data_IF_265196443383
#
_entry.id   IF_265196443383
#
_cell.length_a   1.000
_cell.length_b   1.000
_cell.length_c   1.000
_cell.angle_alpha   90.00
_cell.angle_beta   90.00
_cell.angle_gamma   90.00
#
_symmetry.space_group_name_H-M   'P 1'
#
loop_
_entity.id
_entity.type
_entity.pdbx_description
1 polymer ?
#
# COMPACT_ATOMS: atom_id res chain seq x y z
N UNK A 1 -16.21 -27.28 -2.17
CA UNK A 1 -15.67 -25.75 -1.80
C UNK A 1 -14.48 -25.86 -2.04
N UNK A 2 -14.10 -25.15 -2.78
CA UNK A 2 -12.90 -24.54 -3.60
C UNK A 2 -12.05 -23.21 -3.22
N UNK A 3 -11.21 -23.25 -2.65
CA UNK A 3 -10.08 -22.90 -2.03
C UNK A 3 -9.36 -21.65 -3.57
N UNK A 4 -10.74 -20.60 -4.05
CA UNK A 4 -10.20 -20.26 -5.54
C UNK A 4 -10.57 -18.67 -4.88
N UNK A 5 -11.29 -18.16 -3.81
CA UNK A 5 -10.94 -16.74 -3.36
C UNK A 5 -10.13 -16.15 -2.82
N UNK A 6 -8.34 -16.66 -3.36
CA UNK A 6 -7.79 -15.47 -3.08
C UNK A 6 -7.86 -14.30 -3.56
N UNK A 7 -8.94 -13.36 -2.69
CA UNK A 7 -9.06 -12.03 -3.04
C UNK A 7 -8.00 -11.34 -3.73
N UNK A 8 -8.30 -10.85 -4.87
CA UNK A 8 -6.57 -10.09 -4.94
C UNK A 8 -6.90 -8.57 -4.43
N UNK A 9 -5.93 -8.81 -3.51
CA UNK A 9 -5.84 -7.26 -2.95
C UNK A 9 -5.54 -6.53 -3.58
N UNK A 10 -4.80 -6.49 -4.29
CA UNK A 10 -4.02 -4.98 -5.32
C UNK A 10 -5.35 -4.99 -6.66
N UNK A 11 -6.61 -5.62 -6.58
CA UNK A 11 -7.06 -5.21 -7.80
C UNK A 11 -7.58 -3.54 -7.82
N UNK A 12 -7.99 -3.09 -6.55
CA UNK A 12 -8.21 -1.69 -6.67
C UNK A 12 -6.75 -0.69 -7.16
N UNK A 13 -5.45 -1.46 -7.65
CA UNK A 13 -4.87 -0.56 -7.73
C UNK A 13 -4.22 -0.60 -9.77
N UNK A 14 -5.59 -1.56 -9.97
CA UNK A 14 -5.77 -1.12 -11.71
C UNK A 14 -6.06 0.04 -11.90
N UNK A 15 -6.66 1.33 -11.24
CA UNK A 15 -6.67 2.17 -11.34
C UNK A 15 -5.78 3.12 -12.66
N UNK A 16 -6.42 4.04 -13.48
CA UNK A 16 -4.65 5.09 -13.51
C UNK A 16 -4.19 5.34 -12.68
N UNK A 17 -4.17 5.85 -11.35
CA UNK A 17 -3.80 6.32 -10.27
C UNK A 17 -2.93 5.06 -9.97
N UNK A 18 -3.85 3.70 -9.39
CA UNK A 18 -2.90 2.74 -9.05
C UNK A 18 -1.84 1.92 -9.74
N UNK A 19 -1.80 2.71 -11.44
CA UNK A 19 -0.43 1.90 -12.05
C UNK A 19 -0.06 2.93 -11.77
N UNK A 20 0.11 4.59 -11.74
CA UNK A 20 0.92 5.36 -11.42
C UNK A 20 1.85 4.72 -9.78
N UNK A 21 1.20 4.81 -9.15
CA UNK A 21 1.42 4.44 -7.61
C UNK A 21 2.80 3.25 -7.97
N UNK A 22 2.22 2.36 -8.46
CA UNK A 22 2.67 0.78 -8.51
C UNK A 22 4.45 1.32 -9.68
N UNK A 23 4.21 2.30 -10.45
CA UNK A 23 4.89 2.56 -10.83
C UNK A 23 6.04 3.14 -10.54
N UNK A 24 5.42 3.96 -9.80
CA UNK A 24 6.79 4.99 -8.86
C UNK A 24 7.51 3.85 -7.89
N UNK A 25 6.65 2.94 -7.48
CA UNK A 25 7.32 2.39 -6.04
C UNK A 25 8.13 0.98 -7.00
N UNK A 26 7.91 0.69 -7.82
CA UNK A 26 9.20 -0.25 -8.45
C UNK A 26 9.98 0.88 -9.56
N UNK A 27 10.28 2.16 -9.75
CA UNK A 27 10.91 3.14 -9.89
C UNK A 27 11.91 3.01 -8.84
N UNK A 28 11.53 3.44 -7.74
CA UNK A 28 12.11 3.35 -6.41
C UNK A 28 13.22 1.83 -6.01
N UNK A 29 12.70 1.14 -6.46
CA UNK A 29 13.56 -0.11 -6.59
C UNK A 29 14.65 0.12 -8.17
N UNK A 30 14.55 0.56 -9.00
CA UNK A 30 15.33 0.76 -9.89
C UNK A 30 14.80 -0.41 -11.05
N UNK A 31 13.72 -0.92 -10.71
CA UNK A 31 13.24 -1.95 -11.64
C UNK A 31 11.90 -1.44 -12.50
N UNK A 32 12.08 -1.44 -13.87
CA UNK A 32 11.27 -0.43 -14.84
C UNK A 32 10.42 -1.84 -15.73
N UNK A 33 9.28 -2.44 -15.54
CA UNK A 33 8.21 -3.06 -16.28
C UNK A 33 7.94 -2.61 -17.95
N UNK A 34 7.49 -3.06 -18.91
CA UNK A 34 6.54 -3.20 -19.90
C UNK A 34 5.02 -2.49 -19.08
N UNK A 35 4.44 -1.45 -19.78
CA UNK A 35 3.00 -1.45 -19.10
C UNK A 35 2.33 -2.74 -19.52
N UNK A 36 2.21 -3.41 -20.50
CA UNK A 36 1.61 -4.49 -20.15
C UNK A 36 1.95 -5.70 -19.06
N UNK A 37 3.22 -6.15 -18.78
CA UNK A 37 3.86 -6.70 -18.46
C UNK A 37 3.72 -5.84 -16.21
N UNK A 38 3.47 -4.96 -16.21
CA UNK A 38 3.14 -4.21 -14.99
C UNK A 38 1.77 -4.88 -14.45
N UNK A 39 1.01 -4.24 -15.43
CA UNK A 39 -0.76 -5.02 -15.26
C UNK A 39 -0.49 -6.66 -15.26
N UNK A 40 -0.19 -7.39 -15.83
CA UNK A 40 0.06 -8.57 -15.61
C UNK A 40 0.94 -8.97 -14.48
N UNK A 41 1.93 -8.37 -13.84
CA UNK A 41 2.00 -8.33 -12.53
C UNK A 41 1.78 -7.78 -11.42
N UNK A 42 1.03 -6.96 -11.20
CA UNK A 42 -0.45 -6.51 -10.71
C UNK A 42 -1.19 -7.70 -9.93
N UNK A 43 -1.74 -8.46 -11.56
CA UNK A 43 -3.15 -9.38 -11.46
C UNK A 43 -2.55 -10.54 -11.05
N UNK A 44 -1.26 -11.64 -10.94
CA UNK A 44 -0.49 -12.50 -10.95
C UNK A 44 -0.15 -12.54 -9.18
N UNK A 45 -0.69 -13.22 -8.33
CA UNK A 45 -0.50 -12.80 -6.71
C UNK A 45 0.61 -13.76 -6.42
N UNK A 46 1.09 -14.55 -7.54
CA UNK A 46 2.58 -15.88 -7.75
C UNK A 46 3.25 -15.04 -8.06
N UNK A 47 4.08 -13.62 -8.82
CA UNK A 47 4.44 -13.18 -9.51
C UNK A 47 5.63 -12.42 -8.12
N UNK A 48 6.32 -12.67 -8.40
CA UNK A 48 7.72 -11.63 -7.47
C UNK A 48 7.49 -10.47 -7.35
N UNK A 49 6.95 -9.77 -8.57
CA UNK A 49 6.52 -7.93 -8.57
C UNK A 49 5.22 -7.86 -7.62
N UNK A 50 4.14 -8.50 -7.91
CA UNK A 50 3.25 -8.61 -6.91
C UNK A 50 3.80 -9.32 -5.46
N UNK A 51 4.51 -9.74 -4.77
CA UNK A 51 4.99 -9.84 -3.63
C UNK A 51 5.67 -8.93 -2.82
N UNK A 52 6.95 -8.19 -4.03
CA UNK A 52 7.15 -6.99 -3.64
C UNK A 52 6.39 -5.66 -3.55
N UNK A 53 5.54 -5.72 -4.43
CA UNK A 53 4.40 -4.62 -3.81
C UNK A 53 3.09 -4.55 -3.10
N UNK A 54 3.45 -6.05 -2.45
CA UNK A 54 1.78 -5.95 -1.79
C UNK A 54 2.27 -5.09 -0.35
N UNK A 55 3.10 -5.25 -0.11
CA UNK A 55 3.99 -4.73 1.59
C UNK A 55 3.72 -2.76 1.26
N UNK A 56 4.41 -2.13 0.33
CA UNK A 56 4.31 -0.69 0.10
C UNK A 56 3.04 -0.10 -0.29
N UNK A 57 1.77 -0.95 -1.16
CA UNK A 57 0.87 -0.59 -1.71
C UNK A 57 0.07 -0.04 0.34
N UNK A 58 -0.11 -1.70 0.96
CA UNK A 58 -0.34 -1.30 2.15
C UNK A 58 -0.41 -0.37 3.02
N UNK A 59 1.04 0.24 2.53
CA UNK A 59 1.05 0.96 3.58
C UNK A 59 0.57 2.25 3.25
N UNK A 60 1.11 2.56 1.56
CA UNK A 60 0.05 4.00 1.15
C UNK A 60 -0.94 4.07 1.11
N UNK A 61 -1.57 2.62 1.56
CA UNK A 61 -3.51 2.70 1.50
C UNK A 61 -3.67 3.09 3.26
N UNK A 62 -2.68 2.35 4.25
CA UNK A 62 -2.88 2.98 5.51
C UNK A 62 -2.99 4.54 5.52
N UNK A 63 -1.46 4.91 4.81
CA UNK A 63 -1.03 6.43 4.72
C UNK A 63 -1.91 7.26 4.39
N UNK A 64 -3.32 6.78 3.62
CA UNK A 64 -4.37 7.66 3.05
C UNK A 64 -5.11 7.60 4.40
N UNK A 65 -5.71 6.66 5.14
CA UNK A 65 -6.36 6.55 6.22
C UNK A 65 -5.83 7.36 7.42
N UNK A 66 -4.49 7.10 7.55
CA UNK A 66 -4.11 7.94 8.62
C UNK A 66 -4.25 9.61 8.78
N UNK A 67 -4.09 10.01 7.03
CA UNK A 67 -4.19 11.83 6.09
C UNK A 67 -5.64 12.03 7.24
N UNK A 68 -6.83 10.91 6.47
CA UNK A 68 -8.09 11.48 7.18
C UNK A 68 -8.18 11.32 8.38
N UNK A 69 -7.78 10.28 9.38
CA UNK A 69 -7.56 10.37 11.07
C UNK A 69 -6.93 11.85 11.09
N UNK A 70 -5.82 12.41 10.56
CA UNK A 70 -5.61 13.41 11.10
C UNK A 70 -6.07 14.96 10.85
N UNK A 71 -6.76 14.60 9.68
CA UNK A 71 -8.05 15.97 9.01
C UNK A 71 -8.82 16.13 10.49
N UNK A 72 -9.17 14.63 11.00
CA UNK A 72 -10.34 14.82 12.04
C UNK A 72 -9.95 15.50 12.94
N UNK A 73 -8.89 15.11 13.20
CA UNK A 73 -7.63 15.32 14.71
C UNK A 73 -7.61 17.34 14.45
N UNK A 74 -7.41 17.52 13.52
CA UNK A 74 -7.15 18.79 13.22
C UNK A 74 -8.17 19.62 13.21
N UNK A 75 -9.50 19.34 12.58
CA UNK A 75 -10.97 19.61 13.05
C UNK A 75 -11.25 19.52 14.17
N UNK A 76 -10.90 18.63 14.69
CA UNK A 76 -11.44 18.91 16.44
C UNK A 76 -10.66 19.92 17.41
N UNK A 77 -9.70 19.91 16.59
CA UNK A 77 -8.30 21.17 17.36
C UNK A 77 -9.04 22.45 17.01
N UNK A 78 -9.38 22.57 15.70
CA UNK A 78 -10.33 24.10 15.64
C UNK A 78 -11.48 24.46 16.54
N UNK A 79 -12.12 23.30 16.23
CA UNK A 79 -13.01 23.56 17.57
C UNK A 79 -13.46 23.65 18.54
N UNK A 80 -12.04 23.02 19.09
CA UNK A 80 -11.50 23.24 20.48
C UNK A 80 -11.33 24.55 20.53
N UNK A 81 -10.12 25.37 19.88
CA UNK A 81 -9.61 26.69 19.83
C UNK A 81 -10.88 27.86 19.28
N UNK A 82 -11.97 27.33 18.77
CA UNK A 82 -12.91 28.65 18.72
C UNK A 82 -13.52 28.70 19.70
N UNK A 83 -13.83 27.41 20.44
CA UNK A 83 -14.67 27.23 21.63
C UNK A 83 -13.63 28.46 22.51
N UNK A 84 -12.59 27.50 22.86
CA UNK A 84 -11.49 28.31 23.96
C UNK A 84 -11.40 30.07 23.93
N UNK A 85 -11.57 30.59 22.52
CA UNK A 85 -11.26 31.87 21.87
C UNK A 85 -12.79 32.68 22.39
N UNK A 86 -13.96 32.05 22.35
CA UNK A 86 -15.14 32.40 22.81
C UNK A 86 -15.42 33.59 24.16
N UNK A 87 -14.73 33.12 24.66
CA UNK A 87 -14.67 33.75 26.32
C UNK A 87 -15.59 32.68 27.38
N UNK A 88 -16.21 31.58 26.89
CA UNK A 88 -17.05 30.92 27.75
C UNK A 88 -16.24 30.20 28.75
N UNK A 89 -15.14 29.61 28.54
CA UNK A 89 -14.41 29.71 29.70
C UNK A 89 -14.11 30.13 30.92
N UNK A 90 -14.60 31.71 30.31
CA UNK A 90 -13.97 33.01 32.06
C UNK A 90 -15.08 33.07 32.27
N UNK A 91 -16.36 32.09 32.26
CA UNK A 91 -17.48 32.37 33.13
C UNK A 91 -17.61 31.58 34.28
N UNK A 92 -18.36 31.98 35.67
CA UNK A 92 -18.26 31.45 36.98
C UNK A 92 -18.62 30.29 37.10
N UNK A 93 -18.20 29.06 38.22
CA UNK A 93 -18.75 27.60 38.27
C UNK A 93 -20.37 27.64 38.41
N UNK A 94 -21.23 29.01 39.24
CA UNK A 94 -22.38 29.47 39.59
C UNK A 94 -23.25 29.27 37.97
N UNK A 95 -22.50 30.29 36.71
CA UNK A 95 -23.01 29.87 35.61
C UNK A 95 -23.82 29.40 34.99
N UNK A 96 -25.04 29.18 34.47
CA UNK A 96 -25.31 28.17 33.22
C UNK A 96 -24.77 27.34 32.40
N UNK A 97 -24.70 26.34 32.43
CA UNK A 97 -23.66 25.37 31.90
C UNK A 97 -22.35 24.81 31.66
N UNK A 98 -22.36 25.11 33.58
CA UNK A 98 -20.84 24.83 34.21
C UNK A 98 -20.99 23.53 33.85
N UNK A 99 -21.33 22.49 34.14
CA UNK A 99 -21.69 21.16 33.88
C UNK A 99 -20.88 20.51 32.59
N UNK A 100 -21.51 21.06 31.50
CA UNK A 100 -21.12 21.06 29.91
C UNK A 100 -19.90 21.83 30.07
N UNK A 101 -19.63 22.51 30.35
CA UNK A 101 -17.78 23.50 30.55
C UNK A 101 -17.13 22.40 30.96
N UNK A 102 -17.32 21.58 32.03
CA UNK A 102 -16.40 20.22 32.53
C UNK A 102 -16.20 19.45 32.02
N UNK A 103 -17.37 18.81 31.21
CA UNK A 103 -17.24 18.22 30.64
C UNK A 103 -16.73 17.99 29.25
N UNK A 104 -17.03 19.48 28.12
CA UNK A 104 -15.94 19.58 27.34
C UNK A 104 -14.54 19.96 27.85
N UNK A 105 -14.00 20.47 29.04
CA UNK A 105 -12.54 20.46 29.47
C UNK A 105 -11.93 19.01 29.53
N UNK A 106 -12.67 18.02 30.02
CA UNK A 106 -12.70 16.47 29.78
C UNK A 106 -12.80 16.27 28.72
N UNK A 107 -13.05 16.12 27.54
CA UNK A 107 -12.58 15.97 26.53
C UNK A 107 -12.02 16.95 25.49
N UNK A 108 -11.85 18.26 25.60
CA UNK A 108 -10.02 19.09 25.35
C UNK A 108 -9.13 17.71 26.06
N UNK A 109 -9.28 17.43 27.29
CA UNK A 109 -7.71 16.56 27.58
C UNK A 109 -7.86 15.49 27.16
N UNK A 110 -8.68 14.41 26.77
CA UNK A 110 -9.34 13.72 26.06
C UNK A 110 -8.25 13.83 24.63
N UNK A 111 -8.68 15.25 24.13
CA UNK A 111 -7.82 15.30 22.64
C UNK A 111 -6.78 14.95 22.81
N UNK A 112 -6.20 16.05 23.82
CA UNK A 112 -4.31 16.39 23.45
C UNK A 112 -4.21 15.01 24.13
N UNK A 113 -4.57 13.73 24.95
CA UNK A 113 -3.95 12.55 24.98
C UNK A 113 -4.04 11.75 23.98
N UNK A 114 -4.84 11.62 22.79
CA UNK A 114 -5.32 10.70 22.09
C UNK A 114 -4.29 11.41 20.90
N UNK A 115 -4.01 12.87 20.86
CA UNK A 115 -3.05 13.30 19.73
C UNK A 115 -1.71 12.92 19.69
N UNK A 116 -1.34 12.83 21.34
CA UNK A 116 -0.14 12.23 21.51
C UNK A 116 0.09 10.88 21.36
N UNK A 117 -0.78 10.04 21.64
CA UNK A 117 -0.90 9.01 20.77
C UNK A 117 -0.73 8.50 19.48
N UNK A 118 -1.67 9.22 19.03
CA UNK A 118 -1.77 9.35 17.65
C UNK A 118 -0.54 9.50 16.59
N UNK A 119 0.01 10.74 17.38
CA UNK A 119 1.07 11.32 17.06
C UNK A 119 2.70 10.24 16.75
N UNK A 120 2.43 9.11 18.22
CA UNK A 120 3.54 8.06 18.36
C UNK A 120 3.14 6.90 17.37
N UNK A 121 1.72 6.93 17.11
CA UNK A 121 1.27 5.64 15.92
C UNK A 121 2.17 6.30 14.40
N UNK A 122 1.66 7.72 14.42
CA UNK A 122 2.71 8.19 12.94
C UNK A 122 3.98 8.13 12.44
N UNK A 123 4.41 7.94 13.98
CA UNK A 123 6.21 7.75 13.87
C UNK A 123 6.44 6.45 13.94
N UNK A 124 5.34 5.68 14.58
CA UNK A 124 5.45 4.27 14.33
C UNK A 124 5.28 3.62 13.13
N UNK A 125 3.94 4.51 12.16
CA UNK A 125 4.24 3.91 11.13
C UNK A 125 5.22 4.13 9.64
N UNK A 126 6.17 5.58 10.07
CA UNK A 126 7.05 5.95 9.13
C UNK A 126 8.25 5.25 9.24
N UNK A 127 8.34 4.79 10.44
CA UNK A 127 9.29 3.85 10.42
C UNK A 127 9.11 2.25 10.32
N UNK A 128 8.09 1.78 10.16
CA UNK A 128 7.59 0.60 9.24
C UNK A 128 7.96 0.83 7.98
N UNK A 129 7.50 1.99 7.39
CA UNK A 129 7.86 2.32 6.04
C UNK A 129 9.67 1.80 5.75
N UNK A 130 10.25 2.86 6.48
CA UNK A 130 11.57 2.98 6.30
C UNK A 130 12.31 1.55 6.57
N UNK A 131 11.84 0.96 7.53
CA UNK A 131 12.48 -0.64 7.65
C UNK A 131 11.88 -1.26 6.47
N UNK A 132 10.59 -1.43 6.36
CA UNK A 132 10.21 -2.12 5.10
C UNK A 132 11.03 -1.56 3.97
N UNK A 133 10.97 -0.65 3.42
CA UNK A 133 11.70 -0.12 1.90
C UNK A 133 13.28 -0.15 1.98
N UNK A 134 13.69 -0.53 3.35
CA UNK A 134 14.76 -1.27 3.28
C UNK A 134 15.23 -2.19 2.81
N UNK A 135 14.54 -2.94 3.51
CA UNK A 135 14.09 -4.42 3.10
C UNK A 135 14.49 -5.03 1.84
N UNK A 136 12.88 -4.32 1.40
CA UNK A 136 12.64 -4.71 -0.31
C UNK A 136 13.45 -3.87 -1.46
N UNK A 137 14.25 -2.61 -0.99
CA UNK A 137 15.20 -2.59 -1.60
C UNK A 137 16.77 -3.41 -2.25
N UNK A 138 16.86 -3.81 -0.66
CA UNK A 138 17.73 -4.54 -0.58
C UNK A 138 17.32 -6.30 -1.95
N UNK A 139 16.65 -6.82 -1.70
CA UNK A 139 15.94 -7.64 -2.10
C UNK A 139 15.78 -7.66 -3.91
N UNK A 140 15.49 -6.25 -3.81
CA UNK A 140 15.46 -5.56 -5.62
C UNK A 140 16.73 -5.96 -6.00
N UNK A 141 17.76 -5.24 -5.53
CA UNK A 141 18.97 -5.19 -6.11
C UNK A 141 19.86 -6.55 -5.90
N UNK A 142 19.41 -7.51 -4.98
CA UNK A 142 19.94 -8.84 -5.43
C UNK A 142 19.00 -9.38 -6.40
N UNK A 143 17.88 -9.11 -6.52
CA UNK A 143 17.15 -9.61 -7.79
C UNK A 143 17.72 -9.43 -9.07
N UNK A 144 17.90 -7.76 -9.27
CA UNK A 144 18.44 -7.71 -10.61
C UNK A 144 19.82 -7.88 -10.45
N UNK A 145 20.77 -8.52 -9.33
CA UNK A 145 22.02 -8.91 -9.89
C UNK A 145 21.67 -10.46 -10.15
N UNK A 146 20.96 -11.11 -9.50
CA UNK A 146 20.44 -12.76 -9.92
C UNK A 146 20.29 -13.09 -11.48
N UNK A 147 19.09 -11.79 -11.93
CA UNK A 147 18.40 -11.59 -13.47
C UNK A 147 19.48 -11.31 -14.20
N UNK A 148 20.37 -10.62 -13.81
CA UNK A 148 21.62 -10.08 -15.21
C UNK A 148 22.48 -11.27 -15.42
N UNK A 149 22.77 -11.81 -14.17
CA UNK A 149 23.68 -13.49 -14.50
C UNK A 149 22.79 -14.24 -14.83
N UNK A 150 21.68 -14.44 -14.77
CA UNK A 150 20.84 -15.53 -15.81
C UNK A 150 20.43 -15.09 -17.21
N UNK A 151 20.22 -13.74 -17.40
CA UNK A 151 20.27 -13.29 -18.52
C UNK A 151 21.85 -13.39 -19.30
N UNK A 152 23.00 -12.98 -18.54
CA UNK A 152 23.85 -13.26 -19.34
C UNK A 152 24.54 -14.64 -19.98
N UNK A 153 24.07 -15.77 -18.84
CA UNK A 153 23.94 -17.28 -18.98
C UNK A 153 23.20 -17.27 -20.75
N UNK A 154 22.33 -17.08 -20.62
CA UNK A 154 21.26 -17.02 -21.09
C UNK A 154 21.90 -16.73 -22.41
N UNK A 155 21.99 -15.30 -22.85
CA UNK A 155 22.88 -15.00 -23.82
C UNK A 155 23.89 -15.40 -24.50
N UNK A 156 24.75 -16.01 -23.36
CA UNK A 156 25.92 -17.01 -23.57
C UNK A 156 25.76 -18.03 -24.34
N UNK A 157 25.22 -19.13 -23.88
CA UNK A 157 24.36 -20.21 -24.24
C UNK A 157 23.54 -19.97 -25.69
N UNK A 158 22.85 -19.16 -25.73
CA UNK A 158 22.29 -18.63 -26.95
C UNK A 158 23.27 -18.17 -28.51
N UNK A 159 24.58 -17.34 -28.08
CA UNK A 159 25.15 -17.29 -29.08
C UNK A 159 26.05 -18.49 -29.73
N UNK A 160 25.88 -19.29 -28.65
CA UNK A 160 26.94 -20.97 -29.17
C UNK A 160 25.82 -21.25 -30.31
N UNK A 161 24.46 -21.33 -30.03
CA UNK A 161 23.18 -21.83 -31.01
C UNK A 161 22.77 -20.72 -32.05
N UNK A 162 23.91 -19.80 -32.27
CA UNK A 162 23.59 -18.58 -33.25
C UNK A 162 22.99 -17.68 -33.33
N UNK A 163 22.57 -17.33 -32.39
CA UNK A 163 21.52 -16.59 -31.91
C UNK A 163 22.09 -15.10 -30.95
N UNK A 164 22.35 -14.46 -31.53
CA UNK A 164 23.02 -12.88 -30.74
C UNK A 164 22.04 -12.04 -30.52
N UNK A 165 21.31 -11.58 -29.68
CA UNK A 165 20.68 -10.55 -29.33
C UNK A 165 21.22 -10.03 -27.57
N UNK A 166 20.45 -8.68 -27.79
CA UNK A 166 21.25 -7.75 -26.79
C UNK A 166 20.32 -8.42 -25.54
N UNK A 167 21.09 -8.20 -24.12
CA UNK A 167 21.06 -8.61 -23.13
C UNK A 167 19.15 -7.48 -22.38
N UNK A 168 19.31 -6.55 -22.57
CA UNK A 168 18.12 -6.16 -22.23
C UNK A 168 16.84 -6.80 -22.58
N UNK A 169 17.17 -7.40 -24.06
CA UNK A 169 15.56 -8.08 -24.60
C UNK A 169 15.72 -9.57 -24.24
N UNK A 170 16.61 -9.93 -23.62
CA UNK A 170 16.50 -11.51 -22.86
C UNK A 170 15.79 -10.90 -21.44
N UNK A 171 16.45 -10.33 -20.90
CA UNK A 171 15.40 -9.63 -19.66
C UNK A 171 13.79 -9.67 -19.55
N UNK A 172 13.51 -8.82 -20.69
CA UNK A 172 12.34 -8.37 -21.21
C UNK A 172 11.51 -9.92 -21.42
N UNK A 173 11.93 -10.66 -21.66
CA UNK A 173 11.84 -11.95 -21.97
C UNK A 173 11.76 -13.11 -20.82
N UNK A 174 12.67 -12.98 -19.92
CA UNK A 174 12.55 -13.69 -18.67
C UNK A 174 11.45 -13.02 -17.90
N UNK A 175 11.20 -11.76 -17.77
CA UNK A 175 10.20 -10.49 -17.09
C UNK A 175 8.75 -11.29 -17.56
N UNK A 176 8.87 -11.36 -18.68
CA UNK A 176 7.16 -11.84 -19.39
C UNK A 176 6.74 -13.26 -19.24
N UNK A 177 8.44 -14.26 -19.14
CA UNK A 177 7.94 -15.13 -18.68
C UNK A 177 7.81 -15.55 -16.94
N UNK A 178 8.47 -14.89 -16.10
CA UNK A 178 7.91 -15.25 -14.75
C UNK A 178 6.77 -14.18 -14.12
N UNK A 179 6.47 -13.06 -15.21
CA UNK A 179 5.24 -12.97 -14.88
C UNK A 179 3.95 -13.69 -15.63
N UNK A 180 3.88 -14.06 -16.38
CA UNK A 180 2.98 -14.83 -16.70
C UNK A 180 2.66 -16.41 -15.89
N UNK A 181 3.80 -17.31 -15.28
CA UNK A 181 3.84 -17.84 -15.13
C UNK A 181 3.39 -17.78 -14.13
N UNK A 182 1.97 -18.63 -13.70
CA UNK A 182 1.68 -19.28 -12.80
C UNK A 182 1.82 -19.97 -12.15
N UNK A 183 2.54 -19.83 -10.78
CA UNK A 183 3.17 -20.99 -9.91
C UNK A 183 2.49 -21.80 -8.98
N UNK A 184 1.06 -21.62 -9.20
CA UNK A 184 -0.34 -22.43 -8.62
C UNK A 184 -0.23 -23.64 -9.02
N UNK A 185 0.12 -23.81 -10.42
CA UNK A 185 0.32 -25.25 -11.15
C UNK A 185 1.27 -25.10 -10.73
N UNK A 186 1.81 -26.49 -9.71
CA UNK A 186 2.55 -27.58 -9.27
C UNK A 186 3.62 -28.27 -10.05
N UNK A 187 3.54 -27.83 -11.80
CA UNK A 187 4.00 -28.24 -12.84
C UNK A 187 5.46 -27.32 -13.33
N UNK A 188 6.48 -28.20 -13.78
CA UNK A 188 7.64 -27.46 -14.14
C UNK A 188 7.27 -26.42 -15.30
N UNK A 189 7.49 -25.63 -15.91
CA UNK A 189 7.40 -24.65 -17.33
C UNK A 189 7.27 -25.71 -17.81
N UNK A 190 6.45 -25.94 -18.57
CA UNK A 190 5.89 -26.59 -20.01
C UNK A 190 6.38 -25.83 -21.01
N UNK A 191 7.68 -26.44 -21.98
CA UNK A 191 8.05 -25.66 -23.39
C UNK A 191 6.60 -25.38 -24.24
N UNK A 192 5.37 -26.24 -24.23
CA UNK A 192 4.25 -25.85 -24.79
C UNK A 192 2.98 -24.97 -24.51
N UNK A 193 3.63 -24.30 -22.99
CA UNK A 193 2.97 -22.94 -22.84
C UNK A 193 2.59 -21.91 -23.37
N UNK A 194 1.58 -20.98 -23.27
CA UNK A 194 0.82 -20.05 -23.93
C UNK A 194 1.98 -18.74 -23.91
N UNK A 195 2.48 -18.76 -22.58
CA UNK A 195 3.62 -17.77 -22.41
C UNK A 195 4.66 -17.71 -23.39
N UNK A 196 5.03 -18.48 -24.12
CA UNK A 196 6.28 -18.92 -24.73
C UNK A 196 5.75 -18.32 -26.11
N UNK A 197 4.60 -17.92 -26.31
CA UNK A 197 4.20 -16.97 -27.58
C UNK A 197 4.79 -15.67 -27.34
N UNK A 198 4.80 -15.13 -26.12
CA UNK A 198 5.14 -13.32 -26.23
C UNK A 198 6.43 -13.54 -25.78
N UNK A 199 7.50 -14.48 -25.50
CA UNK A 199 8.56 -14.86 -25.50
C UNK A 199 9.24 -14.57 -27.07
N UNK A 200 8.51 -15.88 -27.77
CA UNK A 200 9.11 -15.49 -29.20
C UNK A 200 8.98 -14.61 -29.93
N UNK A 201 7.62 -13.80 -29.83
CA UNK A 201 7.47 -12.26 -30.34
C UNK A 201 8.40 -11.18 -30.15
N UNK A 202 8.72 -11.23 -28.37
CA UNK A 202 9.72 -9.96 -28.29
C UNK A 202 10.93 -10.96 -28.93
N UNK A 203 11.63 -11.69 -28.66
CA UNK A 203 12.61 -12.39 -29.76
C UNK A 203 12.46 -12.03 -30.91
N UNK A 204 11.61 -12.25 -31.49
CA UNK A 204 11.41 -12.18 -32.75
C UNK A 204 11.79 -13.17 -34.28
N UNK A 205 11.99 -14.75 -33.14
CA UNK A 205 12.33 -15.86 -33.61
C UNK A 205 11.85 -16.93 -32.81
N UNK A 206 11.03 -18.00 -33.75
CA UNK A 206 10.67 -19.18 -32.39
C UNK A 206 11.34 -19.86 -31.76
N UNK A 207 11.45 -19.88 -30.84
CA UNK A 207 12.60 -20.86 -29.80
C UNK A 207 12.91 -22.16 -30.24
N UNK A 208 13.98 -22.53 -30.33
CA UNK A 208 13.79 -24.07 -30.24
C UNK A 208 13.70 -24.54 -29.10
N UNK A 209 13.28 -26.22 -28.78
CA UNK A 209 13.35 -26.50 -27.70
C UNK A 209 14.07 -26.72 -26.71
N UNK A 210 15.63 -26.65 -27.17
CA UNK A 210 16.96 -26.65 -26.49
C UNK A 210 16.92 -24.92 -25.83
N UNK A 211 16.55 -24.31 -26.54
CA UNK A 211 16.54 -22.61 -26.46
C UNK A 211 15.35 -22.67 -24.97
N UNK A 212 14.55 -22.71 -25.21
CA UNK A 212 13.66 -23.28 -24.24
C UNK A 212 13.72 -23.77 -22.89
N UNK A 213 14.31 -24.73 -22.87
CA UNK A 213 14.86 -25.39 -21.59
C UNK A 213 16.26 -24.69 -20.44
N UNK A 214 17.00 -24.38 -21.69
CA UNK A 214 17.73 -23.16 -20.98
C UNK A 214 16.94 -21.98 -20.48
N UNK A 215 16.41 -21.13 -20.99
CA UNK A 215 15.21 -20.53 -19.94
C UNK A 215 14.78 -21.38 -18.64
N UNK A 216 14.45 -22.08 -19.22
CA UNK A 216 13.57 -23.01 -17.92
C UNK A 216 14.22 -23.24 -16.43
N UNK A 217 15.51 -23.72 -16.97
CA UNK A 217 16.66 -23.68 -16.14
C UNK A 217 17.22 -22.37 -15.34
N UNK A 218 17.01 -21.36 -16.18
CA UNK A 218 17.48 -20.36 -15.53
C UNK A 218 16.53 -19.63 -14.34
N UNK A 219 15.04 -19.58 -15.10
CA UNK A 219 14.02 -19.44 -14.57
C UNK A 219 13.47 -19.78 -13.57
N UNK A 220 13.98 -21.57 -12.98
CA UNK A 220 13.63 -22.30 -12.01
C UNK A 220 14.07 -21.62 -11.01
N UNK A 221 15.57 -21.33 -11.14
CA UNK A 221 16.37 -20.87 -10.13
C UNK A 221 15.91 -19.48 -9.64
N UNK A 222 15.84 -18.59 -10.74
CA UNK A 222 15.30 -17.04 -10.06
C UNK A 222 13.54 -17.47 -9.49
N UNK A 223 12.99 -18.35 -9.46
CA UNK A 223 12.17 -18.88 -8.71
C UNK A 223 11.99 -19.02 -7.73
N UNK A 224 13.39 -20.43 -7.40
CA UNK A 224 13.70 -20.66 -5.89
C UNK A 224 14.21 -19.21 -5.05
N UNK A 225 14.98 -18.65 -5.23
CA UNK A 225 15.47 -16.85 -4.97
C UNK A 225 13.71 -16.70 -4.42
N UNK A 226 13.19 -16.33 -5.46
CA UNK A 226 11.84 -15.32 -4.76
C UNK A 226 10.91 -16.11 -4.29
N UNK A 227 10.94 -17.84 -4.29
CA UNK A 227 10.18 -18.43 -2.55
C UNK A 227 10.71 -17.36 -1.66
N UNK A 228 11.92 -17.23 -1.04
CA UNK A 228 12.46 -16.47 -0.01
C UNK A 228 11.90 -15.56 0.26
N UNK A 229 11.09 -14.19 -0.61
CA UNK A 229 10.89 -12.81 -0.01
C UNK A 229 10.03 -13.31 1.05
N UNK A 230 8.77 -14.31 0.48
CA UNK A 230 7.80 -14.20 1.70
C UNK A 230 7.51 -14.46 2.78
N UNK A 231 8.77 -15.77 3.38
CA UNK A 231 9.37 -15.75 4.22
C UNK A 231 10.12 -14.20 5.79
N UNK A 232 10.26 -13.15 4.72
CA UNK A 232 11.04 -11.95 4.65
C UNK A 232 10.06 -11.26 4.92
N UNK A 233 9.17 -10.91 4.45
CA UNK A 233 7.78 -9.91 4.33
C UNK A 233 6.66 -10.55 5.31
N UNK A 234 6.82 -11.54 5.73
CA UNK A 234 5.99 -12.48 6.57
C UNK A 234 5.42 -11.09 7.67
N UNK A 235 6.62 -10.94 8.56
CA UNK A 235 6.15 -9.81 9.70
C UNK A 235 5.91 -8.42 9.44
N UNK A 236 6.59 -7.99 7.91
CA UNK A 236 5.90 -6.69 7.89
C UNK A 236 4.39 -6.71 7.19
N UNK A 237 3.94 -7.93 6.64
CA UNK A 237 2.55 -8.28 6.54
C UNK A 237 1.61 -8.10 7.51
N UNK A 238 2.40 -8.42 8.52
CA UNK A 238 1.38 -8.54 9.87
C UNK A 238 1.31 -7.38 10.28
N UNK A 239 2.70 -6.46 10.81
CA UNK A 239 2.98 -5.11 11.40
C UNK A 239 1.53 -4.37 10.57
N UNK A 240 2.24 -4.40 9.01
CA UNK A 240 1.17 -3.56 8.12
C UNK A 240 -0.23 -3.47 8.93
N UNK A 241 -0.67 -4.74 8.92
CA UNK A 241 -2.16 -5.19 8.95
C UNK A 241 -2.62 -4.72 9.75
N UNK A 242 -1.98 -4.34 11.73
CA UNK A 242 -1.99 -4.68 12.17
C UNK A 242 -2.30 -2.66 12.59
N UNK A 243 -1.20 -2.21 11.85
CA UNK A 243 -0.63 -1.03 11.68
C UNK A 243 -2.72 0.06 11.04
N UNK A 244 -3.18 -0.83 9.69
CA UNK A 244 -4.00 -0.94 9.19
C UNK A 244 -5.13 -0.36 9.89
N UNK A 245 -5.11 -1.56 11.04
CA UNK A 245 -6.50 -1.80 12.48
C UNK A 245 -6.02 -0.65 13.07
N UNK A 246 -5.27 -0.61 13.77
CA UNK A 246 -5.18 1.10 14.33
C UNK A 246 -5.43 2.48 13.77
N UNK A 247 -4.52 2.48 12.76
CA UNK A 247 -5.33 3.96 12.21
C UNK A 247 -6.81 4.26 11.35
N UNK A 248 -7.60 2.90 11.19
CA UNK A 248 -8.80 2.81 10.95
C UNK A 248 -9.58 3.18 12.64
N UNK A 249 -9.38 2.73 13.85
CA UNK A 249 -9.58 3.06 15.05
C UNK A 249 -9.39 4.39 15.45
N UNK A 250 -8.15 4.75 14.99
CA UNK A 250 -8.08 6.75 15.13
C UNK A 250 -9.17 7.49 14.61
N UNK A 251 -8.76 6.90 12.78
CA UNK A 251 -9.98 7.46 12.11
C UNK A 251 -11.67 7.40 12.96
N UNK A 252 -12.10 6.90 13.50
CA UNK A 252 -13.18 6.40 14.40
C UNK A 252 -13.29 7.45 15.46
N UNK A 253 -12.25 7.15 16.20
CA UNK A 253 -11.85 7.63 17.52
C UNK A 253 -12.57 9.16 17.43
N UNK A 254 -11.37 9.89 16.71
CA UNK A 254 -11.53 11.32 16.45
C UNK A 254 -12.59 11.39 15.73
N UNK A 255 -13.68 10.73 14.90
CA UNK A 255 -15.42 11.01 14.64
C UNK A 255 -15.79 10.88 15.58
N UNK A 256 -15.85 10.23 16.36
CA UNK A 256 -16.62 10.17 17.56
C UNK A 256 -16.92 11.09 18.08
N UNK A 257 -14.98 11.66 18.87
CA UNK A 257 -14.76 12.58 19.16
C UNK A 257 -15.77 14.02 18.95
N UNK A 258 -15.43 14.49 17.76
CA UNK A 258 -15.81 15.52 17.13
C UNK A 258 -17.73 15.64 17.24
N UNK A 259 -18.22 14.42 17.20
CA UNK A 259 -19.73 14.19 17.14
C UNK A 259 -20.17 14.67 18.76
N UNK A 260 -19.40 14.05 19.92
CA UNK A 260 -19.14 14.75 21.07
C UNK A 260 -19.37 15.93 21.39
N UNK A 261 -18.42 16.27 21.10
CA UNK A 261 -17.81 17.57 20.92
C UNK A 261 -18.90 18.92 20.66
N UNK A 262 -19.24 18.37 19.22
CA UNK A 262 -20.75 19.43 18.91
C UNK A 262 -22.07 19.00 19.28
N UNK A 263 -22.01 17.93 20.22
CA UNK A 263 -23.21 18.08 20.73
C UNK A 263 -23.47 18.56 22.24
N UNK A 264 -22.19 18.41 22.85
CA UNK A 264 -22.18 19.99 23.97
C UNK A 264 -22.08 20.85 23.77
N UNK A 265 -21.36 21.50 22.77
CA UNK A 265 -21.40 23.09 22.00
C UNK A 265 -23.09 23.33 21.77
N UNK A 266 -23.69 22.28 21.07
CA UNK A 266 -25.17 22.89 21.09
C UNK A 266 -26.11 23.17 22.38
N UNK A 267 -25.82 22.87 23.77
CA UNK A 267 -25.95 22.49 24.81
C UNK A 267 -25.56 24.13 25.50
N UNK A 268 -24.71 25.05 25.62
CA UNK A 268 -23.96 25.57 25.91
C UNK A 268 -25.29 27.31 25.26
N UNK A 269 -25.83 27.59 26.60
CA UNK A 269 -26.95 28.86 25.85
C UNK A 269 -26.82 29.99 25.22
N UNK A 270 -25.02 30.27 25.59
CA UNK A 270 -24.39 31.58 25.08
C UNK A 270 -23.18 32.04 23.74
N UNK A 271 -23.13 29.96 23.54
CA UNK A 271 -22.06 29.56 22.28
C UNK A 271 -22.98 29.75 21.12
N UNK A 272 -22.24 30.29 20.21
CA UNK A 272 -23.18 30.14 18.99
C UNK A 272 -21.84 30.05 18.06
N UNK A 273 -22.07 28.74 17.36
CA UNK A 273 -20.93 28.12 16.32
C UNK A 273 -21.19 29.32 14.90
N UNK A 274 -19.91 29.94 14.56
CA UNK A 274 -20.18 30.70 13.23
C UNK A 274 -20.18 29.71 12.32
N UNK A 275 -21.49 29.49 11.24
CA UNK A 275 -21.47 29.10 10.10
C UNK A 275 -20.72 28.75 8.99
N UNK A 276 -20.13 30.13 8.91
CA UNK A 276 -19.03 30.39 7.86
C UNK A 276 -17.94 29.48 8.01
N UNK A 277 -16.97 29.39 9.29
CA UNK A 277 -16.06 29.16 9.60
C UNK A 277 -16.09 27.79 9.58
N UNK A 278 -17.21 27.29 10.15
CA UNK A 278 -17.52 25.82 10.09
C UNK A 278 -18.00 25.58 8.92
N UNK A 279 -17.99 25.71 7.64
CA UNK A 279 -18.34 25.39 6.32
C UNK A 279 -16.73 25.50 6.01
N UNK A 280 -16.28 26.40 5.94
CA UNK A 280 -14.71 26.42 5.65
C UNK A 280 -13.57 25.01 6.06
N UNK A 281 -13.69 25.05 7.48
CA UNK A 281 -13.14 24.11 8.12
C UNK A 281 -13.85 22.24 7.78
N UNK A 282 -14.78 22.17 7.26
CA UNK A 282 -15.31 20.97 6.81
C UNK A 282 -15.15 20.42 5.43
N UNK A 283 -15.02 21.79 4.67
CA UNK A 283 -14.23 21.56 3.31
C UNK A 283 -13.16 20.35 2.86
N UNK A 284 -12.36 20.38 4.26
CA UNK A 284 -11.43 19.20 4.64
C UNK A 284 -11.98 17.86 4.89
N UNK A 285 -13.08 17.97 4.94
CA UNK A 285 -13.54 16.35 5.64
C UNK A 285 -14.51 15.69 4.50
N UNK A 286 -14.76 16.28 3.54
CA UNK A 286 -15.42 16.04 2.55
C UNK A 286 -14.36 14.16 1.80
N UNK A 287 -14.44 13.02 2.27
CA UNK A 287 -13.77 11.98 1.90
C UNK A 287 -14.58 10.69 2.06
N UNK A 288 -14.62 10.01 1.71
CA UNK A 288 -15.34 8.36 2.09
C UNK A 288 -14.66 7.67 3.45
N UNK A 289 -15.30 7.85 4.17
CA UNK A 289 -15.01 7.01 5.63
C UNK A 289 -15.58 5.61 5.60
N UNK A 290 -16.04 5.47 4.62
CA UNK A 290 -16.19 3.33 4.51
C UNK A 290 -14.59 3.21 3.96
N UNK A 291 -13.81 4.36 3.51
CA UNK A 291 -12.53 3.20 2.68
C UNK A 291 -11.86 2.32 3.83
N UNK A 292 -11.35 1.76 2.76
CA UNK A 292 -10.97 0.48 4.03
C UNK A 292 -11.54 -0.58 4.94
N UNK A 293 -12.76 -0.43 5.13
CA UNK A 293 -13.73 -1.30 5.84
C UNK A 293 -14.03 -2.63 5.58
N UNK A 294 -13.85 -3.62 5.57
CA UNK A 294 -14.25 -4.86 4.91
C UNK A 294 -15.89 -4.88 4.47
N UNK A 295 -16.19 -4.45 2.99
CA UNK A 295 -17.74 -4.68 2.94
C UNK A 295 -17.91 -6.28 3.39
N UNK A 296 -18.32 -6.80 4.72
CA UNK A 296 -19.10 -7.82 5.79
C UNK A 296 -20.15 -8.17 4.42
N UNK A 297 -19.81 -8.61 3.30
CA UNK A 297 -21.09 -9.53 2.76
C UNK A 297 -20.89 -10.92 3.57
#
# INVERSE_FOLDING_TARGET
MSAAETNNDLSIWLSTYGLITTERILESYKIRLQHEDLIAAIKNPNSFYHRLLRVPLKNVFNGIILQQANDYQVYAQKIFIDYLMSGETSKSEDSPGALTREDLESERKRLVNMGDDFHACETEHNKLIAESQKNLIQFATEWKKNLAAAAKKIRDEMKLQGVDKEIKIIIQVINALIIQWDSSKRGKIDTKDKSWLRAEKIIGEKMSENSKHIFIDQITKLLEFSSGIESSLADFTIRTNEMGARVRQWRSDFYKLILRVNELLQLLPEYHVDSTQTEENRETLYFDSTLGEDQKG
#
